data_IF_750315553505
#
_entry.id   IF_750315553505
#
_cell.length_a   1.000
_cell.length_b   1.000
_cell.length_c   1.000
_cell.angle_alpha   90.00
_cell.angle_beta   90.00
_cell.angle_gamma   90.00
#
_symmetry.space_group_name_H-M   'P 1'
#
loop_
_entity.id
_entity.type
_entity.pdbx_description
1 polymer ?
#
# COMPACT_ATOMS: atom_id res chain seq x y z
N UNK A 1 1.50 -11.32 -27.77
CA UNK A 1 1.32 -10.64 -26.49
C UNK A 1 0.10 -11.18 -25.62
N UNK A 2 0.02 -12.50 -24.78
CA UNK A 2 -1.26 -13.06 -24.18
C UNK A 2 -0.53 -11.94 -22.60
N UNK A 3 -0.21 -11.30 -22.32
CA UNK A 3 -0.31 -10.91 -20.76
C UNK A 3 -0.79 -9.74 -20.36
N UNK A 4 -1.93 -11.43 -19.31
CA UNK A 4 -2.36 -10.88 -18.29
C UNK A 4 -4.17 -11.29 -19.09
N UNK A 5 -4.20 -12.20 -20.26
CA UNK A 5 -5.37 -12.85 -20.26
C UNK A 5 -5.82 -14.11 -19.20
N UNK A 6 -6.70 -14.17 -18.78
CA UNK A 6 -7.34 -15.39 -17.32
C UNK A 6 -6.85 -15.20 -16.21
N UNK A 7 -7.79 -14.13 -15.93
CA UNK A 7 -8.06 -14.35 -14.75
C UNK A 7 -8.94 -13.10 -14.71
N UNK A 8 -9.86 -12.91 -14.15
CA UNK A 8 -10.78 -11.52 -14.07
C UNK A 8 -11.02 -11.50 -12.39
N UNK A 9 -10.00 -11.00 -11.36
CA UNK A 9 -9.79 -10.75 -10.17
C UNK A 9 -11.03 -9.37 -9.80
N UNK A 10 -11.81 -10.11 -9.59
CA UNK A 10 -12.78 -9.09 -8.84
C UNK A 10 -12.46 -8.34 -7.59
N UNK A 11 -11.88 -7.20 -7.56
CA UNK A 11 -11.44 -6.22 -6.20
C UNK A 11 -12.77 -6.09 -5.94
N UNK A 12 -12.54 -5.67 -4.85
CA UNK A 12 -13.57 -4.44 -3.64
C UNK A 12 -12.64 -3.52 -3.25
N UNK A 13 -12.65 -2.69 -3.97
CA UNK A 13 -11.84 -1.26 -3.28
C UNK A 13 -12.29 -1.10 -1.76
N UNK A 14 -11.77 -0.95 -1.46
CA UNK A 14 -11.14 -0.16 -0.54
C UNK A 14 -10.31 0.89 0.21
N UNK A 15 -10.46 1.84 1.18
CA UNK A 15 -9.84 2.85 1.72
C UNK A 15 -9.90 3.94 2.91
N UNK A 16 -8.71 4.42 3.18
CA UNK A 16 -9.05 4.88 4.10
C UNK A 16 -7.34 6.09 3.79
N UNK A 17 -7.97 7.47 4.51
CA UNK A 17 -7.17 8.73 3.95
C UNK A 17 -7.63 9.88 5.26
N UNK A 18 -6.83 10.40 5.34
CA UNK A 18 -6.42 12.08 6.08
C UNK A 18 -7.44 13.07 5.85
N UNK A 19 -7.09 12.77 4.43
CA UNK A 19 -8.05 14.12 3.41
C UNK A 19 -9.42 13.78 3.47
N UNK A 20 -9.95 14.54 4.10
CA UNK A 20 -11.87 13.99 3.67
C UNK A 20 -12.44 14.15 2.38
N UNK A 21 -11.68 15.31 1.35
CA UNK A 21 -11.91 15.89 0.40
C UNK A 21 -11.18 14.81 -0.57
N UNK A 22 -10.24 13.78 -0.31
CA UNK A 22 -10.21 12.74 -1.21
C UNK A 22 -10.86 11.18 -1.06
N UNK A 23 -11.52 11.26 0.21
CA UNK A 23 -12.53 10.33 0.79
C UNK A 23 -13.71 10.82 -0.17
N UNK A 24 -14.55 11.95 0.16
CA UNK A 24 -15.57 11.92 -0.93
C UNK A 24 -15.11 12.22 -2.40
N UNK A 25 -14.41 12.46 -2.65
CA UNK A 25 -13.67 12.29 -4.52
C UNK A 25 -14.21 10.45 -4.63
N UNK A 26 -13.35 9.50 -3.81
CA UNK A 26 -13.36 8.92 -3.85
C UNK A 26 -14.92 7.76 -3.93
N UNK A 27 -15.67 8.59 -3.08
CA UNK A 27 -17.01 7.98 -2.77
C UNK A 27 -18.15 8.33 -3.95
N UNK A 28 -17.55 9.41 -4.57
CA UNK A 28 -18.03 10.19 -5.96
C UNK A 28 -17.65 9.17 -7.09
N UNK A 29 -16.51 8.73 -7.14
CA UNK A 29 -15.88 7.95 -8.36
C UNK A 29 -16.46 6.23 -8.51
N UNK A 30 -17.03 5.83 -7.24
CA UNK A 30 -16.91 4.55 -6.67
C UNK A 30 -18.43 4.60 -5.96
N UNK A 31 -19.39 5.31 -6.47
CA UNK A 31 -20.69 4.71 -5.31
C UNK A 31 -21.33 3.92 -4.80
N UNK A 32 -21.14 2.36 -5.71
CA UNK A 32 -21.65 1.48 -5.11
C UNK A 32 -20.44 0.78 -3.95
N UNK A 33 -19.46 1.44 -3.47
CA UNK A 33 -18.58 1.54 -2.45
C UNK A 33 -18.17 2.47 -1.27
N UNK A 34 -19.14 3.10 -1.28
CA UNK A 34 -19.50 4.61 -0.56
C UNK A 34 -19.18 4.02 1.24
N UNK A 35 -19.75 2.85 1.51
CA UNK A 35 -19.39 2.29 3.11
C UNK A 35 -17.57 2.45 3.18
N UNK A 36 -17.21 1.54 1.98
CA UNK A 36 -15.68 1.19 1.86
C UNK A 36 -14.59 2.32 2.06
N UNK A 37 -14.75 2.95 2.80
CA UNK A 37 -13.88 4.64 2.15
C UNK A 37 -14.23 5.07 3.72
N UNK A 38 -13.20 5.50 4.54
CA UNK A 38 -12.86 6.33 5.72
C UNK A 38 -11.89 7.26 5.49
N UNK A 39 -12.48 7.69 6.68
CA UNK A 39 -11.78 9.81 6.78
C UNK A 39 -11.23 8.94 8.14
N UNK A 40 -9.49 8.84 8.36
CA UNK A 40 -9.10 8.85 9.37
C UNK A 40 -7.37 8.70 8.96
N UNK A 41 -6.56 8.51 9.95
CA UNK A 41 -4.92 8.45 9.32
C UNK A 41 -4.68 7.01 9.61
N UNK A 42 -3.92 6.48 8.57
CA UNK A 42 -3.49 5.06 8.01
C UNK A 42 -2.79 4.58 9.62
N UNK A 43 -1.94 5.28 10.32
CA UNK A 43 -1.09 5.08 11.52
C UNK A 43 -1.79 4.31 12.76
N UNK A 44 -2.82 5.10 12.83
CA UNK A 44 -4.08 4.23 14.29
C UNK A 44 -5.11 3.69 13.64
N UNK A 45 -5.73 4.15 12.50
CA UNK A 45 -6.78 3.43 11.61
C UNK A 45 -7.07 1.77 12.27
N UNK A 46 -8.37 1.52 12.63
CA UNK A 46 -8.75 -0.12 12.65
C UNK A 46 -9.71 -0.56 11.76
N UNK A 47 -9.25 -1.33 10.70
CA UNK A 47 -9.77 -1.37 9.77
C UNK A 47 -11.12 -2.44 10.57
N UNK A 48 -12.40 -2.82 9.55
CA UNK A 48 -13.71 -3.21 10.40
C UNK A 48 -13.65 -4.88 9.88
N UNK A 49 -12.55 -4.82 8.86
CA UNK A 49 -11.94 -6.34 8.97
C UNK A 49 -10.76 -6.54 8.52
N UNK A 50 -10.01 -7.73 8.19
CA UNK A 50 -8.90 -7.94 7.72
C UNK A 50 -9.00 -8.38 6.35
N UNK A 51 -7.67 -7.69 5.22
CA UNK A 51 -8.27 -7.90 4.06
C UNK A 51 -6.91 -8.24 3.41
N UNK A 52 -7.25 -9.52 1.53
CA UNK A 52 -6.35 -10.35 1.43
C UNK A 52 -4.82 -9.41 0.51
N UNK A 53 -4.99 -7.84 0.52
CA UNK A 53 -4.30 -7.45 -0.28
C UNK A 53 -4.46 -5.73 0.33
N UNK A 54 -3.42 -5.70 1.26
CA UNK A 54 -3.38 -3.97 1.71
C UNK A 54 -1.77 -3.41 0.93
N UNK A 55 -2.05 -2.20 0.18
CA UNK A 55 -1.32 -1.24 -0.46
C UNK A 55 -0.88 -0.26 0.93
N UNK A 56 -0.10 0.20 0.42
CA UNK A 56 0.68 1.26 1.75
C UNK A 56 1.46 2.40 0.95
N UNK A 57 2.05 3.46 1.09
CA UNK A 57 2.79 4.23 0.91
C UNK A 57 4.07 4.58 2.15
N UNK A 58 5.18 4.39 1.82
CA UNK A 58 6.33 4.09 2.92
C UNK A 58 6.45 5.81 3.45
N UNK A 59 5.80 6.95 2.88
CA UNK A 59 5.94 8.25 3.70
C UNK A 59 4.37 8.55 4.24
N UNK A 60 3.66 7.65 4.51
CA UNK A 60 2.54 7.53 5.11
C UNK A 60 2.70 8.20 6.32
N UNK A 61 3.94 7.78 7.26
CA UNK A 61 4.28 8.15 8.22
C UNK A 61 5.66 8.09 8.00
N UNK A 62 6.84 9.24 9.27
CA UNK A 62 7.93 9.64 9.06
C UNK A 62 8.45 8.09 9.16
N UNK A 63 9.67 8.11 8.65
CA UNK A 63 10.56 7.35 8.38
C UNK A 63 11.27 5.99 9.96
N UNK A 64 11.17 6.83 10.69
CA UNK A 64 11.36 6.19 12.28
C UNK A 64 10.61 4.98 12.93
N UNK A 65 8.97 6.26 12.36
CA UNK A 65 7.74 5.23 12.69
C UNK A 65 7.45 4.32 11.48
N UNK A 66 8.06 4.00 10.58
CA UNK A 66 7.83 3.05 9.65
C UNK A 66 7.80 1.55 9.60
N UNK A 67 8.74 1.03 10.43
CA UNK A 67 8.72 -0.24 11.19
C UNK A 67 7.51 -0.29 11.92
N UNK A 68 6.84 0.09 12.93
CA UNK A 68 5.38 0.05 13.72
C UNK A 68 4.61 0.01 12.86
N UNK A 69 4.62 1.15 12.15
CA UNK A 69 3.44 1.16 10.79
C UNK A 69 2.89 0.48 10.07
N UNK A 70 4.20 -0.57 9.87
CA UNK A 70 4.30 -1.67 8.60
C UNK A 70 3.72 -2.94 9.74
N UNK A 71 3.93 -3.37 10.64
CA UNK A 71 4.02 -4.13 11.50
C UNK A 71 2.25 -4.16 12.09
N UNK A 72 2.12 -2.99 12.66
CA UNK A 72 0.22 -2.83 12.43
C UNK A 72 -0.23 -3.20 11.88
N UNK A 73 -0.07 -2.83 9.96
CA UNK A 73 -0.81 -3.11 9.07
C UNK A 73 -0.63 -4.16 9.16
N UNK A 74 0.08 -5.34 8.79
CA UNK A 74 0.03 -6.73 9.21
C UNK A 74 -0.70 -7.51 9.81
N UNK A 75 -0.07 -7.06 11.30
CA UNK A 75 -1.28 -7.72 12.61
C UNK A 75 -2.79 -6.77 12.22
N UNK A 76 -3.60 -5.76 11.75
CA UNK A 76 -4.38 -5.50 12.02
C UNK A 76 -5.00 -5.65 10.23
N UNK A 77 -4.27 -5.23 9.50
CA UNK A 77 -5.07 -5.22 8.05
C UNK A 77 -4.90 -6.62 7.12
N UNK A 78 -3.95 -6.99 7.43
CA UNK A 78 -3.31 -8.25 6.96
C UNK A 78 -4.18 -9.54 7.40
N UNK A 79 -4.96 -10.08 6.59
CA UNK A 79 -5.18 -11.27 6.81
C UNK A 79 -4.04 -12.46 6.62
N UNK A 80 -4.26 -13.98 7.38
CA UNK A 80 -3.79 -14.86 7.46
C UNK A 80 -3.34 -15.38 6.07
N UNK A 81 -2.09 -15.72 5.12
CA UNK A 81 -2.18 -16.25 3.50
C UNK A 81 -2.90 -14.41 2.94
N UNK A 82 -2.74 -12.72 3.11
CA UNK A 82 -2.50 -12.44 2.44
C UNK A 82 -1.24 -11.82 2.23
N UNK A 83 -1.35 -10.51 1.85
CA UNK A 83 -0.03 -9.60 1.12
C UNK A 83 -0.21 -7.91 1.34
N UNK A 84 1.16 -7.84 2.14
CA UNK A 84 1.24 -6.08 2.22
C UNK A 84 2.22 -5.61 0.96
N UNK A 85 1.63 -4.79 0.80
CA UNK A 85 2.40 -4.07 -0.42
C UNK A 85 2.73 -2.74 0.29
N UNK A 86 4.13 -2.69 -0.48
CA UNK A 86 4.88 -1.28 0.53
C UNK A 86 5.27 -0.68 -0.76
N UNK A 87 4.68 0.84 -1.00
CA UNK A 87 5.18 1.43 -2.21
C UNK A 87 5.85 2.76 -1.62
N UNK A 88 7.00 3.20 -2.70
CA UNK A 88 8.05 4.76 -2.52
C UNK A 88 7.83 5.04 -3.83
N UNK A 89 7.29 6.44 -3.98
CA UNK A 89 7.72 7.30 -5.12
C UNK A 89 8.46 7.94 -5.23
N UNK A 90 9.71 8.13 -5.87
CA UNK A 90 10.65 9.20 -6.17
C UNK A 90 10.29 10.63 -7.15
N UNK A 91 10.65 11.64 -7.42
CA UNK A 91 10.52 12.63 -8.31
C UNK A 91 11.57 12.63 -9.57
N UNK A 92 11.08 13.04 -10.40
CA UNK A 92 12.45 13.08 -12.26
C UNK A 92 12.32 14.61 -12.02
N UNK A 93 12.02 15.77 -11.53
CA UNK A 93 11.71 17.29 -11.30
C UNK A 93 13.47 17.29 -10.40
N UNK A 94 13.22 16.61 -9.48
CA UNK A 94 14.29 17.05 -8.50
C UNK A 94 15.31 15.62 -8.07
N UNK A 95 15.14 14.52 -9.09
CA UNK A 95 15.91 13.78 -9.30
C UNK A 95 16.34 13.01 -7.94
N UNK A 96 15.05 12.81 -7.24
CA UNK A 96 14.87 11.99 -6.46
C UNK A 96 14.56 10.58 -6.56
N UNK A 97 15.30 9.96 -6.35
CA UNK A 97 14.96 8.03 -6.49
C UNK A 97 13.96 7.58 -5.41
N UNK A 98 12.71 6.37 -6.00
CA UNK A 98 12.55 6.28 -5.39
C UNK A 98 12.82 5.81 -3.78
N UNK A 99 12.34 5.60 -2.40
CA UNK A 99 13.39 4.36 -1.51
C UNK A 99 13.52 3.14 -1.96
N UNK A 100 14.34 2.54 -1.76
CA UNK A 100 14.82 0.75 -1.25
C UNK A 100 13.88 0.23 -0.71
N UNK A 101 12.83 -0.39 -1.12
CA UNK A 101 11.49 -0.87 -0.13
C UNK A 101 12.37 -2.40 0.13
N UNK A 102 12.32 -3.20 -0.88
CA UNK A 102 13.44 -4.50 -0.56
C UNK A 102 13.98 -3.93 1.12
N UNK A 103 15.13 -3.85 0.99
CA UNK A 103 16.09 -3.52 1.98
C UNK A 103 15.72 -2.78 2.89
N UNK A 104 14.37 -1.79 3.19
CA UNK A 104 13.75 -1.42 4.72
C UNK A 104 13.04 -2.72 4.75
N UNK A 105 12.41 -3.55 4.00
CA UNK A 105 11.79 -4.29 4.68
C UNK A 105 12.38 -5.26 5.48
N UNK A 106 13.55 -5.96 4.78
CA UNK A 106 14.77 -6.91 5.57
C UNK A 106 15.02 -6.20 6.54
N UNK A 107 15.20 -4.97 6.77
CA UNK A 107 16.00 -4.16 7.85
C UNK A 107 15.23 -4.25 8.92
N UNK A 108 13.72 -4.84 8.68
CA UNK A 108 12.73 -4.72 9.59
C UNK A 108 12.34 -6.43 10.58
N UNK A 109 13.13 -7.67 9.69
CA UNK A 109 13.37 -8.71 9.71
C UNK A 109 12.27 -9.31 8.52
N UNK A 110 11.45 -8.90 7.75
CA UNK A 110 10.56 -9.54 7.30
C UNK A 110 11.29 -9.68 5.65
N UNK A 111 10.75 -10.81 5.24
CA UNK A 111 11.96 -11.99 3.91
C UNK A 111 10.48 -11.19 2.63
N UNK A 112 11.00 -10.63 1.50
CA UNK A 112 10.19 -10.31 0.93
C UNK A 112 9.94 -11.07 -0.24
N UNK A 113 8.46 -11.37 -0.48
CA UNK A 113 7.84 -12.42 -1.69
C UNK A 113 8.21 -11.88 -2.56
N UNK A 114 8.61 -10.51 -3.08
CA UNK A 114 8.88 -9.79 -4.20
C UNK A 114 8.90 -8.73 -4.34
N UNK A 115 9.43 -7.95 -5.85
CA UNK A 115 9.27 -6.20 -5.84
C UNK A 115 9.39 -6.27 -7.22
N UNK A 116 8.89 -5.21 -7.32
CA UNK A 116 8.51 -4.18 -8.80
C UNK A 116 8.88 -2.89 -8.74
N UNK A 117 8.91 -2.42 -9.64
CA UNK A 117 10.09 -0.71 -10.38
C UNK A 117 9.05 -0.26 -11.42
N UNK A 118 8.88 1.34 -11.57
CA UNK A 118 8.60 1.82 -12.27
C UNK A 118 9.11 3.08 -12.94
N UNK A 119 9.29 3.28 -14.49
CA UNK A 119 10.32 4.52 -14.57
C UNK A 119 11.62 4.71 -15.35
N UNK A 120 11.63 5.26 -16.28
CA UNK A 120 13.40 5.19 -16.45
C UNK A 120 13.65 6.62 -16.50
N UNK A 121 14.84 7.31 -15.52
CA UNK A 121 15.29 6.05 -14.63
C UNK A 121 14.11 5.85 -13.66
N UNK A 122 13.89 4.73 -12.39
CA UNK A 122 13.18 4.02 -11.39
C UNK A 122 12.35 5.85 -10.84
N UNK A 123 11.18 5.69 -10.97
CA UNK A 123 10.94 6.81 -10.42
C UNK A 123 9.52 6.38 -9.22
N UNK A 124 9.12 4.95 -9.45
CA UNK A 124 8.74 3.90 -8.54
C UNK A 124 9.25 2.94 -7.95
N UNK A 125 9.28 2.29 -6.91
CA UNK A 125 9.40 0.69 -6.10
C UNK A 125 8.56 0.29 -5.16
N UNK A 126 8.00 -0.90 -5.41
CA UNK A 126 7.28 -1.58 -4.50
C UNK A 126 7.90 -2.73 -4.18
N UNK A 127 7.51 -3.54 -2.91
CA UNK A 127 7.77 -5.00 -2.69
C UNK A 127 6.54 -5.03 -1.90
N UNK A 128 6.51 -6.57 -1.53
CA UNK A 128 5.78 -6.98 -1.07
C UNK A 128 5.87 -7.80 0.06
N UNK A 129 5.46 -8.18 1.04
CA UNK A 129 5.40 -9.42 2.04
C UNK A 129 4.35 -10.44 2.50
N UNK A 130 4.42 -11.65 2.61
CA UNK A 130 2.95 -12.62 2.73
C UNK A 130 3.47 -13.63 4.23
N UNK A 131 2.45 -12.50 5.06
CA UNK A 131 2.67 -13.46 6.46
C UNK A 131 1.66 -14.48 6.84
#
# INVERSE_FOLDING_TARGET
>A
MRWAGEREHRMEPFGVDIGPRLIEAARERLPQFVANFWVADASDWRPPRRFRYVYTLADCVPASSLREYVFRLLERAVQPGGRLIVGSYGSRSRAEPPRDIPGVLESFGLEGAGRASGGDPPIAAFAWVDP
#
